data_IF_357352451830
#
_entry.id   IF_357352451830
#
_cell.length_a   1.000
_cell.length_b   1.000
_cell.length_c   1.000
_cell.angle_alpha   90.00
_cell.angle_beta   90.00
_cell.angle_gamma   90.00
#
_symmetry.space_group_name_H-M   'P 1'
#
loop_
_entity.id
_entity.type
_entity.pdbx_description
1 polymer ?
#
# COMPACT_ATOMS: atom_id res chain seq x y z
N UNK A 1 -25.13 -24.31 -11.33
CA UNK A 1 -23.97 -23.13 -11.52
C UNK A 1 -24.82 -22.27 -10.39
N UNK A 2 -25.83 -22.37 -9.61
CA UNK A 2 -26.34 -21.88 -7.80
C UNK A 2 -25.85 -22.80 -6.90
N UNK A 3 -25.32 -23.39 -7.45
CA UNK A 3 -24.97 -24.50 -6.72
C UNK A 3 -23.93 -24.44 -5.73
N UNK A 4 -22.81 -23.59 -6.05
CA UNK A 4 -21.45 -23.38 -6.04
C UNK A 4 -21.22 -22.26 -5.30
N UNK A 5 -22.30 -21.72 -5.23
CA UNK A 5 -22.25 -20.34 -4.59
C UNK A 5 -22.93 -20.62 -2.85
N UNK A 6 -24.06 -21.94 -2.67
CA UNK A 6 -24.49 -22.40 -1.45
C UNK A 6 -23.06 -22.93 -0.44
N UNK A 7 -21.79 -23.05 -0.94
CA UNK A 7 -20.40 -24.00 -0.39
C UNK A 7 -19.74 -23.06 -0.09
N UNK A 8 -19.49 -21.67 -0.73
CA UNK A 8 -18.46 -20.87 -0.78
C UNK A 8 -18.37 -19.48 0.25
N UNK A 9 -20.25 -19.58 0.47
CA UNK A 9 -20.70 -18.27 1.42
C UNK A 9 -20.15 -17.22 0.30
N UNK A 10 -20.55 -15.89 0.90
CA UNK A 10 -20.49 -14.34 0.62
C UNK A 10 -18.49 -14.42 -0.03
N UNK A 11 -18.31 -14.48 -1.03
CA UNK A 11 -17.06 -14.40 -1.94
C UNK A 11 -17.32 -13.05 -2.94
N UNK A 12 -16.17 -11.90 -2.80
CA UNK A 12 -15.91 -11.10 -3.75
C UNK A 12 -14.94 -10.89 -4.67
N UNK A 13 -15.43 -10.64 -5.74
CA UNK A 13 -15.00 -10.28 -7.14
C UNK A 13 -13.67 -10.39 -7.29
N UNK A 14 -12.98 -10.88 -7.94
CA UNK A 14 -11.22 -10.39 -8.16
C UNK A 14 -11.38 -8.96 -8.83
N UNK A 15 -12.32 -8.26 -9.68
CA UNK A 15 -12.51 -7.12 -10.46
C UNK A 15 -12.52 -6.26 -9.58
N UNK A 16 -13.09 -6.31 -7.87
CA UNK A 16 -13.44 -5.47 -7.12
C UNK A 16 -12.27 -5.67 -6.48
N UNK A 17 -11.52 -6.04 -6.16
CA UNK A 17 -9.84 -6.38 -5.46
C UNK A 17 -8.87 -4.93 -6.41
N UNK A 18 -8.93 -5.09 -7.26
CA UNK A 18 -8.42 -4.71 -8.48
C UNK A 18 -8.99 -3.27 -8.53
N UNK A 19 -10.03 -3.06 -8.98
CA UNK A 19 -10.55 -1.46 -8.99
C UNK A 19 -11.01 -0.79 -7.46
N UNK A 20 -10.81 -1.35 -6.78
CA UNK A 20 -10.40 -0.82 -4.78
C UNK A 20 -9.00 -0.26 -4.94
N UNK A 21 -8.25 -1.64 -5.33
CA UNK A 21 -6.66 -0.89 -5.72
C UNK A 21 -6.43 0.07 -6.36
N UNK A 22 -6.91 0.46 -7.80
CA UNK A 22 -6.99 1.62 -8.21
C UNK A 22 -7.76 2.78 -7.63
N UNK A 23 -9.01 2.95 -7.42
CA UNK A 23 -9.46 3.59 -6.63
C UNK A 23 -8.68 4.06 -5.16
N UNK A 24 -8.27 2.96 -4.15
CA UNK A 24 -7.84 3.73 -3.18
C UNK A 24 -6.61 4.52 -3.59
N UNK A 25 -5.56 4.22 -4.69
CA UNK A 25 -4.70 4.92 -5.17
C UNK A 25 -4.83 6.43 -5.87
N UNK A 26 -5.83 6.76 -6.34
CA UNK A 26 -6.28 7.80 -7.14
C UNK A 26 -6.99 8.42 -5.68
N UNK A 27 -7.65 8.07 -5.15
CA UNK A 27 -8.60 8.58 -3.84
C UNK A 27 -7.37 9.39 -2.90
N UNK A 28 -6.37 8.31 -2.45
CA UNK A 28 -5.64 8.78 -1.88
C UNK A 28 -4.51 10.05 -2.17
N UNK A 29 -4.33 10.18 -3.50
CA UNK A 29 -3.26 10.96 -4.24
C UNK A 29 -3.89 12.43 -4.06
N UNK A 30 -5.28 12.01 -4.50
CA UNK A 30 -6.17 13.18 -4.55
C UNK A 30 -6.90 13.88 -2.89
N UNK A 31 -6.86 13.00 -2.36
CA UNK A 31 -6.96 13.53 -0.88
C UNK A 31 -5.76 14.07 -0.27
N UNK A 32 -4.73 13.90 -0.79
CA UNK A 32 -3.31 14.26 -0.12
C UNK A 32 -3.68 15.77 -0.87
N UNK A 33 -4.51 16.12 -1.52
CA UNK A 33 -4.11 17.57 -2.69
C UNK A 33 -3.29 17.77 -3.38
N UNK A 34 -2.79 16.63 -4.05
CA UNK A 34 -1.33 16.59 -4.72
C UNK A 34 -1.55 17.15 -6.44
N UNK A 35 -1.13 17.64 -6.78
CA UNK A 35 -1.06 18.49 -8.29
C UNK A 35 -1.45 17.56 -9.41
N UNK A 36 -2.22 18.43 -10.02
CA UNK A 36 -3.17 17.61 -10.91
C UNK A 36 -2.55 16.74 -11.98
N UNK A 37 -0.99 17.36 -12.32
CA UNK A 37 -0.27 16.24 -13.08
C UNK A 37 -0.08 15.06 -12.39
N UNK A 38 0.51 15.05 -11.19
CA UNK A 38 0.46 13.93 -9.90
C UNK A 38 -1.09 13.05 -10.06
N UNK A 39 -2.01 13.43 -9.82
CA UNK A 39 -3.45 12.80 -9.78
C UNK A 39 -3.15 11.73 -11.27
N UNK A 40 -3.15 13.10 -12.38
CA UNK A 40 -3.00 12.17 -13.92
C UNK A 40 -1.79 10.65 -13.44
N UNK A 41 -1.09 11.17 -13.29
CA UNK A 41 -0.23 10.01 -13.09
C UNK A 41 -0.63 9.38 -12.91
N UNK A 42 -0.79 9.25 -11.22
CA UNK A 42 -1.87 7.95 -10.08
C UNK A 42 -2.53 7.30 -10.91
N UNK A 43 -3.90 8.07 -11.71
CA UNK A 43 -4.64 7.53 -12.56
C UNK A 43 -4.53 6.63 -13.35
N UNK A 44 -3.67 6.77 -14.55
CA UNK A 44 -2.72 6.06 -15.65
C UNK A 44 -2.50 5.07 -15.18
N UNK A 45 -1.43 5.14 -14.11
CA UNK A 45 -0.88 4.15 -13.57
C UNK A 45 -1.60 2.97 -12.19
N UNK A 46 -2.35 3.77 -11.86
CA UNK A 46 -3.57 3.11 -11.17
C UNK A 46 -4.49 2.16 -12.24
N UNK A 47 -4.92 2.47 -13.25
CA UNK A 47 -6.01 1.92 -13.82
C UNK A 47 -4.68 0.68 -14.78
N UNK A 48 -3.68 1.22 -15.67
CA UNK A 48 -2.99 -0.06 -16.19
C UNK A 48 -3.07 -0.74 -15.40
N UNK A 49 -2.19 -0.85 -13.88
CA UNK A 49 -2.18 -1.84 -12.96
C UNK A 49 -3.27 -2.84 -12.78
N UNK A 50 -4.65 -2.22 -12.63
CA UNK A 50 -5.69 -2.77 -12.59
C UNK A 50 -5.91 -3.80 -13.19
N UNK A 51 -5.51 -3.69 -15.26
CA UNK A 51 -6.10 -3.98 -16.30
C UNK A 51 -4.89 -4.87 -16.06
N UNK A 52 -4.02 -4.54 -15.83
CA UNK A 52 -2.69 -5.58 -16.17
C UNK A 52 -1.81 -5.92 -14.66
N UNK A 53 -2.06 -6.58 -13.76
CA UNK A 53 -2.51 -6.91 -12.66
C UNK A 53 -0.66 -7.15 -12.43
N UNK A 54 0.05 -7.91 -13.61
CA UNK A 54 1.43 -8.40 -13.28
C UNK A 54 2.07 -7.69 -13.33
N UNK A 55 2.02 -5.96 -13.34
CA UNK A 55 3.16 -4.84 -13.54
C UNK A 55 3.38 -4.63 -12.58
N UNK A 56 4.22 -3.13 -12.38
CA UNK A 56 5.05 -2.36 -11.46
C UNK A 56 3.85 -1.10 -11.05
N UNK A 57 2.86 -1.58 -12.36
CA UNK A 57 2.05 0.08 -12.45
C UNK A 57 1.16 0.17 -11.20
N UNK A 58 0.45 -0.89 -10.29
CA UNK A 58 -0.18 -0.29 -8.94
C UNK A 58 0.79 0.61 -7.99
N UNK A 59 2.01 -0.22 -8.07
CA UNK A 59 3.10 0.37 -7.30
C UNK A 59 3.55 1.73 -7.56
N UNK A 60 3.71 2.14 -8.82
CA UNK A 60 4.27 3.34 -9.60
C UNK A 60 3.25 4.44 -8.89
N UNK A 61 1.46 4.00 -9.16
CA UNK A 61 0.57 5.21 -8.55
C UNK A 61 0.49 5.25 -7.54
N UNK A 62 1.24 4.37 -6.55
CA UNK A 62 1.44 4.59 -4.70
C UNK A 62 2.40 5.51 -4.67
N UNK A 63 3.51 5.06 -5.62
CA UNK A 63 4.47 6.33 -5.33
C UNK A 63 4.50 7.48 -6.00
N UNK A 64 3.47 8.24 -6.41
CA UNK A 64 2.66 9.43 -6.17
C UNK A 64 2.56 9.91 -5.04
N UNK A 65 2.01 9.13 -3.88
CA UNK A 65 1.55 9.21 -2.55
C UNK A 65 2.65 10.23 -1.91
N UNK A 66 4.19 9.32 -1.48
CA UNK A 66 5.04 10.04 -0.83
C UNK A 66 5.53 11.38 -1.73
N UNK A 67 5.70 11.45 -3.26
CA UNK A 67 6.11 12.63 -4.24
C UNK A 67 4.97 13.35 -3.78
N UNK A 68 3.85 13.26 -3.93
CA UNK A 68 2.58 14.41 -3.48
C UNK A 68 2.70 14.97 -2.46
N UNK A 69 3.42 14.28 -1.05
CA UNK A 69 3.42 14.93 -0.05
C UNK A 69 4.62 15.66 0.08
N UNK A 70 5.83 15.24 -0.35
CA UNK A 70 6.82 16.42 -0.44
C UNK A 70 6.95 17.71 -1.34
N UNK A 71 6.07 17.87 -1.97
CA UNK A 71 5.87 19.09 -2.71
C UNK A 71 4.68 20.05 -1.97
N UNK A 72 4.67 19.83 -0.93
CA UNK A 72 3.38 20.28 -0.42
C UNK A 72 4.13 20.84 1.36
N UNK A 73 3.66 21.38 2.07
CA UNK A 73 3.70 21.89 3.24
C UNK A 73 3.48 20.87 4.06
N UNK A 74 4.02 20.30 5.46
CA UNK A 74 3.67 19.38 6.52
C UNK A 74 1.96 19.91 6.84
N UNK A 75 1.30 18.86 6.44
CA UNK A 75 -0.20 18.85 7.11
C UNK A 75 -0.26 17.29 7.54
N UNK A 76 -0.69 17.11 8.86
CA UNK A 76 -0.88 15.74 9.56
C UNK A 76 -2.16 15.29 8.93
N UNK A 77 -3.00 15.76 8.29
CA UNK A 77 -4.15 15.06 7.37
C UNK A 77 -3.66 14.10 6.52
N UNK A 78 -3.13 14.83 5.87
CA UNK A 78 -2.38 14.33 4.58
C UNK A 78 -1.25 13.45 4.53
N UNK A 79 -0.41 13.64 5.88
CA UNK A 79 0.21 12.40 6.08
C UNK A 79 -0.53 11.25 6.69
N UNK A 80 -1.59 11.38 7.54
CA UNK A 80 -2.50 10.21 8.18
C UNK A 80 -3.05 9.45 6.56
N UNK A 81 -3.67 10.30 5.75
CA UNK A 81 -4.15 9.76 4.71
C UNK A 81 -3.19 9.40 3.61
N UNK A 82 -1.92 9.60 3.31
CA UNK A 82 -0.73 8.74 3.14
C UNK A 82 -0.52 7.69 3.22
N UNK A 83 -0.54 7.48 4.73
CA UNK A 83 0.05 6.23 5.15
C UNK A 83 -1.60 5.07 5.28
N UNK A 84 -2.35 6.05 5.31
CA UNK A 84 -3.52 4.67 4.54
C UNK A 84 -4.10 4.31 4.03
N UNK A 85 -3.27 5.03 2.61
CA UNK A 85 -3.74 4.71 1.14
C UNK A 85 -3.05 3.88 0.74
N UNK A 86 -1.41 4.30 1.04
CA UNK A 86 -0.20 3.32 0.93
C UNK A 86 0.38 1.99 1.20
N UNK A 87 -0.80 1.84 2.56
CA UNK A 87 -0.67 0.69 2.84
C UNK A 87 -1.99 -0.34 2.74
N UNK A 88 -3.24 0.36 2.57
CA UNK A 88 -4.05 -0.27 2.30
C UNK A 88 -3.76 -0.62 0.43
N UNK A 89 -3.62 0.43 -0.39
CA UNK A 89 -2.77 -0.06 -1.87
C UNK A 89 -2.07 -0.61 -2.05
N UNK A 90 -0.92 -0.84 -1.25
CA UNK A 90 -0.19 -1.95 -1.25
C UNK A 90 -0.57 -3.42 -0.79
N UNK A 91 -1.62 -3.18 -0.16
CA UNK A 91 -1.93 -4.73 -0.11
C UNK A 91 -2.82 -5.25 -0.97
N UNK A 92 -3.64 -4.61 -1.36
CA UNK A 92 -4.79 -4.45 -2.66
C UNK A 92 -3.97 -4.88 -3.72
N UNK A 93 -2.75 -4.39 -3.87
CA UNK A 93 -1.87 -4.29 -5.13
C UNK A 93 -1.14 -5.78 -4.87
N UNK A 94 -0.88 -6.22 -3.79
CA UNK A 94 -0.13 -7.54 -3.84
C UNK A 94 -1.53 -8.93 -3.68
N UNK A 95 -2.92 -8.33 -3.09
CA UNK A 95 -3.60 -9.30 -3.60
C UNK A 95 -4.09 -9.47 -5.33
N UNK A 96 -4.31 -8.19 -6.02
CA UNK A 96 -4.71 -8.21 -7.69
C UNK A 96 -3.70 -8.98 -8.44
N UNK A 97 -2.21 -8.94 -7.89
CA UNK A 97 -1.19 -9.77 -8.50
C UNK A 97 -1.39 -11.30 -7.87
N UNK A 98 -1.54 -11.60 -6.65
CA UNK A 98 -2.48 -13.17 -7.24
C UNK A 98 -3.62 -13.84 -7.15
N UNK A 99 -4.73 -12.73 -7.18
CA UNK A 99 -5.71 -13.18 -7.35
C UNK A 99 -6.30 -12.77 -9.19
N UNK A 100 -6.49 -13.79 -9.80
CA UNK A 100 -7.22 -13.28 -11.50
C UNK A 100 -8.22 -12.86 -10.97
N UNK A 101 -8.55 -12.07 -12.49
CA UNK A 101 -9.63 -11.13 -12.74
C UNK A 101 -11.14 -11.38 -12.52
N UNK A 102 -10.93 -12.88 -13.17
CA UNK A 102 -12.44 -13.82 -12.96
C UNK A 102 -12.52 -14.75 -11.94
N UNK A 103 -11.79 -15.02 -10.66
CA UNK A 103 -11.37 -15.66 -10.14
C UNK A 103 -12.91 -15.06 -8.76
N UNK A 104 -13.38 -16.03 -7.53
CA UNK A 104 -14.31 -14.99 -6.70
C UNK A 104 -13.30 -15.68 -5.12
N UNK A 105 -13.40 -14.72 -4.40
CA UNK A 105 -12.43 -14.95 -2.96
C UNK A 105 -13.45 -15.00 -1.93
N UNK A 106 -13.63 -16.14 -1.43
CA UNK A 106 -14.43 -15.88 -0.08
C UNK A 106 -13.96 -14.87 0.91
N UNK A 107 -15.53 -14.66 1.62
CA UNK A 107 -15.02 -13.21 2.30
C UNK A 107 -14.12 -13.83 4.08
N UNK A 108 -14.24 -15.10 4.25
CA UNK A 108 -13.43 -15.90 5.31
C UNK A 108 -12.03 -15.64 5.36
N UNK A 109 -11.60 -16.49 4.15
CA UNK A 109 -10.35 -16.19 3.42
C UNK A 109 -9.70 -15.00 3.61
N UNK A 110 -10.40 -12.94 3.27
CA UNK A 110 -9.91 -12.26 3.62
C UNK A 110 -10.06 -11.67 5.15
N UNK A 111 -10.35 -12.58 5.82
CA UNK A 111 -10.48 -12.05 7.77
C UNK A 111 -8.88 -11.99 7.85
N UNK A 112 -8.45 -12.82 8.13
CA UNK A 112 -6.62 -12.80 8.27
C UNK A 112 -5.91 -11.96 7.79
N UNK A 113 -6.20 -11.31 6.46
CA UNK A 113 -5.58 -10.15 5.70
C UNK A 113 -5.96 -8.83 6.63
N UNK A 114 -6.99 -8.88 6.43
CA UNK A 114 -8.08 -7.43 6.95
C UNK A 114 -7.76 -7.67 8.37
N UNK A 115 -7.40 -8.26 9.30
CA UNK A 115 -7.05 -8.05 10.86
C UNK A 115 -5.51 -7.60 10.98
N UNK A 116 -4.51 -8.25 9.71
CA UNK A 116 -3.15 -8.06 9.74
C UNK A 116 -3.08 -6.74 9.17
N UNK A 117 -3.89 -5.75 8.34
CA UNK A 117 -3.78 -4.59 7.65
C UNK A 117 -4.82 -3.57 8.58
N UNK A 118 -5.26 -4.26 9.70
CA UNK A 118 -5.82 -3.16 10.68
C UNK A 118 -5.02 -2.99 11.60
N UNK A 119 -4.04 -4.37 12.47
CA UNK A 119 -2.95 -4.47 13.19
C UNK A 119 -1.77 -3.10 12.32
N UNK A 120 -1.16 -3.68 11.49
CA UNK A 120 -0.13 -2.85 11.19
C UNK A 120 -0.86 -1.09 10.55
N UNK A 121 -2.18 -0.98 10.29
CA UNK A 121 -2.74 0.25 9.94
C UNK A 121 -2.46 1.63 11.35
N UNK A 122 -2.76 0.69 12.53
CA UNK A 122 -3.29 1.12 13.79
C UNK A 122 -1.60 1.88 14.00
N UNK A 123 -0.59 0.78 13.74
CA UNK A 123 0.79 0.81 14.35
C UNK A 123 1.40 2.14 13.54
N UNK A 124 0.83 2.19 12.36
CA UNK A 124 1.59 3.36 11.38
C UNK A 124 0.67 4.63 11.90
N UNK A 125 -0.18 4.50 11.65
CA UNK A 125 -1.05 5.52 12.13
C UNK A 125 -0.45 6.37 13.42
N UNK A 126 -0.58 5.36 14.61
CA UNK A 126 0.51 6.09 15.89
C UNK A 126 1.74 6.61 15.19
N UNK A 127 2.43 5.68 14.44
CA UNK A 127 3.86 6.34 13.84
C UNK A 127 3.98 7.78 13.46
N UNK A 128 2.80 7.91 12.60
CA UNK A 128 2.68 9.37 11.94
C UNK A 128 2.33 10.34 12.68
N UNK A 129 1.19 9.94 13.99
CA UNK A 129 0.97 10.68 14.83
C UNK A 129 2.46 11.14 15.75
N UNK A 130 3.10 10.13 16.28
CA UNK A 130 4.72 10.34 16.71
C UNK A 130 5.44 11.28 16.02
N UNK A 131 5.77 10.88 14.95
CA UNK A 131 6.49 11.80 13.98
C UNK A 131 5.87 13.10 14.03
N UNK A 132 5.17 13.46 13.99
CA UNK A 132 4.63 15.10 13.71
C UNK A 132 4.21 15.72 15.33
N UNK A 133 4.38 14.56 16.67
CA UNK A 133 4.61 15.27 18.07
C UNK A 133 6.06 15.90 17.54
N UNK A 134 7.25 15.27 17.46
CA UNK A 134 8.45 15.60 17.35
C UNK A 134 8.55 17.23 17.37
N UNK A 135 8.65 17.72 18.35
CA UNK A 135 8.75 19.61 17.76
C UNK A 135 9.46 19.71 16.35
N UNK A 136 9.43 20.56 15.42
CA UNK A 136 10.48 21.12 14.58
C UNK A 136 11.56 21.58 15.03
N UNK A 137 12.83 20.83 15.13
CA UNK A 137 13.46 21.16 16.25
C UNK A 137 14.97 22.24 15.29
N UNK A 138 14.24 23.26 14.89
CA UNK A 138 15.24 24.10 14.41
C UNK A 138 16.04 23.60 12.89
N UNK A 139 15.09 22.79 12.06
CA UNK A 139 16.00 22.19 11.13
C UNK A 139 17.35 21.54 11.23
N UNK A 140 17.48 21.25 13.08
CA UNK A 140 18.44 20.29 13.05
C UNK A 140 18.06 18.72 14.05
N UNK A 141 17.28 19.34 15.00
CA UNK A 141 16.85 17.79 15.82
C UNK A 141 16.60 16.51 15.42
N UNK A 142 15.76 16.29 14.68
CA UNK A 142 15.38 15.30 13.71
C UNK A 142 15.24 14.89 12.51
N UNK A 143 16.44 15.51 11.74
CA UNK A 143 16.65 15.28 10.24
C UNK A 143 17.70 14.04 9.89
N UNK A 144 17.81 13.75 11.14
CA UNK A 144 18.58 11.92 11.17
C UNK A 144 17.88 11.12 11.48
N UNK A 145 16.21 11.26 11.68
CA UNK A 145 15.98 10.19 11.12
C UNK A 145 14.96 9.69 9.91
N UNK A 146 15.10 10.31 9.08
CA UNK A 146 15.01 10.09 7.70
C UNK A 146 15.73 8.70 7.29
N UNK A 147 17.12 9.44 7.32
CA UNK A 147 18.11 8.64 6.83
C UNK A 147 17.86 7.30 7.75
N UNK A 148 18.14 7.22 9.37
CA UNK A 148 18.15 6.09 9.65
C UNK A 148 17.01 5.08 9.24
N UNK A 149 15.72 6.11 9.28
CA UNK A 149 14.52 5.33 8.66
C UNK A 149 14.69 4.53 7.68
N UNK A 150 15.42 5.27 6.36
CA UNK A 150 15.64 4.39 4.89
C UNK A 150 16.47 3.09 5.40
N UNK A 151 17.53 3.46 6.07
CA UNK A 151 18.12 2.57 6.22
C UNK A 151 17.96 1.46 6.89
N UNK A 152 17.43 1.80 7.71
CA UNK A 152 16.50 0.39 8.95
C UNK A 152 15.65 -0.47 7.65
N UNK A 153 14.58 0.41 7.03
CA UNK A 153 13.90 -0.34 5.60
C UNK A 153 15.18 -1.56 4.55
N UNK A 154 16.08 -0.61 4.38
CA UNK A 154 16.85 -1.02 3.58
C UNK A 154 17.20 -2.40 4.01
N UNK A 155 17.98 -2.37 5.14
CA UNK A 155 18.21 -3.79 6.05
C UNK A 155 17.49 -4.69 6.31
N UNK A 156 16.25 -4.77 6.47
CA UNK A 156 15.68 -5.15 6.54
C UNK A 156 14.95 -6.21 4.92
N UNK A 157 14.75 -5.30 4.34
CA UNK A 157 14.49 -5.98 2.71
C UNK A 157 15.76 -6.58 2.51
N UNK A 158 16.76 -5.94 2.81
CA UNK A 158 18.08 -6.92 2.15
C UNK A 158 17.84 -8.72 3.44
N UNK A 159 18.08 -8.52 4.21
CA UNK A 159 17.58 -9.42 5.48
C UNK A 159 16.45 -10.25 4.56
N UNK A 160 15.43 -9.68 4.64
CA UNK A 160 14.07 -10.97 3.90
C UNK A 160 14.31 -11.49 2.72
N UNK A 161 15.28 -10.84 1.81
CA UNK A 161 15.86 -11.39 0.75
C UNK A 161 16.75 -12.72 0.65
N UNK A 162 18.11 -11.92 1.39
CA UNK A 162 18.67 -12.70 1.74
C UNK A 162 18.55 -14.02 2.42
N UNK A 163 17.17 -14.26 3.25
CA UNK A 163 16.74 -15.34 4.24
C UNK A 163 15.20 -16.72 2.95
N UNK A 164 15.20 -15.33 2.13
CA UNK A 164 14.49 -16.37 0.81
C UNK A 164 15.34 -17.23 -0.05
N UNK A 165 16.65 -16.55 -0.33
CA UNK A 165 17.83 -17.51 -1.22
C UNK A 165 18.09 -18.33 -0.92
N UNK A 166 18.31 -18.18 0.73
CA UNK A 166 19.46 -19.19 1.83
C UNK A 166 18.07 -20.75 1.66
N UNK A 167 16.72 -20.10 1.86
CA UNK A 167 15.76 -21.58 2.17
C UNK A 167 15.46 -22.38 1.20
N UNK A 168 16.09 -21.29 -0.82
CA UNK A 168 16.02 -21.78 -1.69
C UNK A 168 17.56 -22.97 -2.30
N UNK A 169 18.76 -22.53 -1.20
CA UNK A 169 19.93 -23.43 -1.61
C UNK A 169 19.86 -24.61 -0.39
N UNK A 170 19.34 -24.55 0.96
CA UNK A 170 19.33 -25.47 1.83
C UNK A 170 18.17 -26.12 1.62
N UNK A 171 17.35 -26.39 0.43
CA UNK A 171 16.50 -27.59 0.14
C UNK A 171 16.94 -28.43 -0.91
N UNK A 172 17.96 -29.15 -1.38
CA UNK A 172 18.94 -29.95 -2.19
C UNK A 172 19.28 -31.57 -1.09
#
# INVERSE_FOLDING_TARGET
MKDDVLLIGRAVPGALIRAASAGVSIAGVWLVGAPLFWIAVAAVAAVVGAIVPRTMFAWIALAALPVALTLQSPDLGHTCVAVAALHLGHVLATLSGVVSLRSRVALRALIPTARRVLIVQVVAQAAALFAFAIPAADGRGAAWIAPVGALAVAATAVMLVRGISQKKHGRR
#
